data_IF_565913132559
#
_entry.id   IF_565913132559
#
_cell.length_a   1.000
_cell.length_b   1.000
_cell.length_c   1.000
_cell.angle_alpha   90.00
_cell.angle_beta   90.00
_cell.angle_gamma   90.00
#
_symmetry.space_group_name_H-M   'P 1'
#
loop_
_entity.id
_entity.type
_entity.pdbx_description
1 polymer ?
#
# COMPACT_ATOMS: atom_id res chain seq x y z
N UNK A 1 23.23 -8.58 14.36
CA UNK A 1 24.59 -7.80 15.25
C UNK A 1 24.05 -6.45 16.27
N UNK A 2 24.27 -6.65 17.28
CA UNK A 2 23.59 -4.88 17.69
C UNK A 2 24.20 -4.34 18.31
N UNK A 3 24.73 -3.04 17.86
CA UNK A 3 25.62 -2.12 18.20
C UNK A 3 25.21 -1.69 19.23
N UNK A 4 25.77 -2.55 20.47
CA UNK A 4 25.60 -1.79 22.18
C UNK A 4 26.66 -0.84 22.43
N UNK A 5 25.46 0.10 22.24
CA UNK A 5 26.28 1.33 23.10
C UNK A 5 26.40 0.73 24.46
N UNK A 6 27.21 0.85 25.06
CA UNK A 6 27.26 0.87 26.56
C UNK A 6 26.94 2.12 27.49
N UNK A 7 25.76 2.40 26.95
CA UNK A 7 25.62 3.84 27.86
C UNK A 7 26.39 3.90 29.24
N UNK A 8 27.15 4.92 29.73
CA UNK A 8 27.71 5.02 31.14
C UNK A 8 26.40 5.10 32.59
N UNK A 9 26.60 4.38 33.12
CA UNK A 9 25.31 4.08 34.38
C UNK A 9 25.69 5.08 35.29
N UNK A 10 25.11 6.18 34.87
CA UNK A 10 25.28 7.77 35.69
C UNK A 10 23.66 8.08 35.91
N UNK A 11 23.22 8.10 37.15
CA UNK A 11 21.99 8.45 37.40
C UNK A 11 21.00 9.44 36.15
N UNK A 12 21.96 10.34 35.71
CA UNK A 12 21.28 11.20 34.21
C UNK A 12 21.17 10.47 33.13
N UNK A 13 21.89 9.44 32.85
CA UNK A 13 21.48 8.42 31.65
C UNK A 13 20.64 7.28 32.33
N UNK A 14 19.97 7.00 33.22
CA UNK A 14 19.16 6.47 34.02
C UNK A 14 18.13 6.82 33.89
N UNK A 15 17.80 8.41 34.05
CA UNK A 15 17.10 9.15 33.81
C UNK A 15 16.25 9.35 32.22
N UNK A 16 17.25 9.48 31.13
CA UNK A 16 17.39 9.51 29.74
C UNK A 16 16.53 8.48 29.51
N UNK A 17 17.03 7.03 29.31
CA UNK A 17 16.24 5.72 29.22
C UNK A 17 15.05 5.65 29.23
N UNK A 18 15.09 6.15 31.08
CA UNK A 18 13.45 5.50 31.37
C UNK A 18 13.13 6.39 30.65
N UNK A 19 12.83 8.07 30.67
CA UNK A 19 11.92 9.22 29.68
C UNK A 19 11.64 8.15 27.97
N UNK A 20 13.12 7.90 27.57
CA UNK A 20 13.12 7.39 26.43
C UNK A 20 12.27 6.08 26.07
N UNK A 21 12.32 5.13 27.20
CA UNK A 21 11.58 3.69 27.47
C UNK A 21 10.00 4.31 27.44
N UNK A 22 9.54 5.11 28.29
CA UNK A 22 8.28 5.87 28.28
C UNK A 22 7.87 6.19 27.05
N UNK A 23 8.79 7.09 26.43
CA UNK A 23 7.62 7.98 25.03
C UNK A 23 7.99 6.36 23.77
N UNK A 24 8.62 5.21 23.62
CA UNK A 24 8.56 4.69 23.36
C UNK A 24 7.06 3.45 23.56
N UNK A 25 6.97 3.35 24.78
CA UNK A 25 5.53 2.65 25.56
C UNK A 25 5.05 3.30 24.58
N UNK A 26 4.48 4.19 24.93
CA UNK A 26 3.45 5.38 25.01
C UNK A 26 2.97 5.17 23.55
N UNK A 27 4.08 5.58 22.69
CA UNK A 27 3.96 5.43 20.86
C UNK A 27 3.44 3.91 20.53
N UNK A 28 3.83 3.05 21.29
CA UNK A 28 3.28 1.60 20.73
C UNK A 28 2.71 1.37 21.30
N UNK A 29 1.64 2.06 22.73
CA UNK A 29 0.07 1.83 22.67
C UNK A 29 -0.52 2.04 22.04
N UNK A 30 -0.17 3.10 21.03
CA UNK A 30 -1.43 3.84 19.92
C UNK A 30 -1.06 3.47 18.59
N UNK A 31 0.30 2.45 17.92
CA UNK A 31 0.65 1.95 17.27
C UNK A 31 -0.87 0.33 17.00
N UNK A 32 -1.27 -0.32 17.68
CA UNK A 32 -2.21 -1.20 17.45
C UNK A 32 -3.37 -0.09 16.99
N UNK A 33 -3.61 0.18 17.90
CA UNK A 33 -4.89 1.23 17.51
C UNK A 33 -5.43 1.92 15.89
N UNK A 34 -4.05 2.46 15.77
CA UNK A 34 -4.31 3.02 14.44
C UNK A 34 -3.95 1.88 13.37
N UNK A 35 -3.55 0.78 13.34
CA UNK A 35 -3.22 -0.09 12.80
C UNK A 35 -5.11 -0.77 12.83
N UNK A 36 -5.57 -1.02 13.61
CA UNK A 36 -7.19 -2.09 14.23
C UNK A 36 -7.57 -0.49 13.13
N UNK A 37 -7.65 0.76 13.41
CA UNK A 37 -8.20 1.84 12.55
C UNK A 37 -8.51 1.85 11.27
N UNK A 38 -7.08 1.84 10.84
CA UNK A 38 -6.85 1.14 9.12
C UNK A 38 -7.67 0.24 8.47
N UNK A 39 -7.44 -0.98 9.40
CA UNK A 39 -8.40 -2.22 8.86
C UNK A 39 -9.63 -2.09 8.57
N UNK A 40 -10.03 -1.39 10.00
CA UNK A 40 -11.71 -1.06 10.60
C UNK A 40 -12.09 -0.36 9.02
N UNK A 41 -11.49 0.71 8.80
CA UNK A 41 -11.84 1.39 7.44
C UNK A 41 -11.79 0.62 5.86
N UNK A 42 -11.07 -0.21 6.05
CA UNK A 42 -10.74 -1.20 5.01
C UNK A 42 -11.25 -1.50 4.81
N UNK A 43 -11.75 -2.51 5.83
CA UNK A 43 -12.97 -3.67 5.56
C UNK A 43 -14.51 -2.68 5.52
N UNK A 44 -14.71 -1.66 5.98
CA UNK A 44 -15.75 -1.08 5.33
C UNK A 44 -15.67 -0.30 3.75
N UNK A 45 -14.90 -0.41 3.35
CA UNK A 45 -14.76 -0.15 2.36
C UNK A 45 -15.70 -1.09 0.98
N UNK A 46 -16.69 -0.36 0.45
CA UNK A 46 -17.33 -1.08 -0.11
C UNK A 46 -16.62 -1.79 -1.45
N UNK A 47 -15.59 -1.31 -2.18
CA UNK A 47 -14.87 -1.64 -3.31
C UNK A 47 -14.26 -2.89 -2.74
N UNK A 48 -13.64 -2.80 -1.49
CA UNK A 48 -12.58 -3.85 -0.83
C UNK A 48 -13.62 -4.89 -0.64
N UNK A 49 -14.91 -4.90 -0.05
CA UNK A 49 -15.62 -6.14 0.10
C UNK A 49 -15.89 -6.47 -0.92
N UNK A 50 -16.40 -5.79 -2.70
CA UNK A 50 -16.38 -6.42 -3.51
C UNK A 50 -15.58 -7.32 -4.23
N UNK A 51 -14.13 -6.61 -4.11
CA UNK A 51 -12.66 -7.87 -4.07
C UNK A 51 -13.17 -8.76 -3.64
N UNK A 52 -13.63 -8.83 -2.32
CA UNK A 52 -13.10 -10.16 -1.64
C UNK A 52 -14.01 -11.40 -2.00
N UNK A 53 -15.30 -11.16 -3.11
CA UNK A 53 -16.12 -11.56 -3.23
C UNK A 53 -15.44 -12.22 -4.49
N UNK A 54 -15.03 -11.65 -5.40
CA UNK A 54 -14.09 -11.88 -7.02
C UNK A 54 -13.67 -13.11 -6.65
N UNK A 55 -13.53 -13.98 -7.58
CA UNK A 55 -12.42 -14.51 -8.18
C UNK A 55 -11.22 -14.24 -8.49
N UNK A 56 -10.06 -15.18 -8.46
CA UNK A 56 -8.83 -14.25 -8.94
C UNK A 56 -8.84 -14.33 -9.93
N UNK A 57 -9.52 -14.60 -11.40
CA UNK A 57 -9.47 -14.12 -12.55
C UNK A 57 -9.87 -12.45 -12.71
N UNK A 58 -11.82 -12.54 -11.64
CA UNK A 58 -12.26 -11.51 -12.00
C UNK A 58 -11.37 -10.22 -11.10
N UNK A 59 -10.21 -10.45 -10.04
CA UNK A 59 -9.40 -9.60 -9.88
C UNK A 59 -8.53 -9.30 -10.62
N UNK A 60 -7.89 -9.90 -11.70
CA UNK A 60 -7.07 -9.70 -12.72
C UNK A 60 -7.69 -8.53 -13.80
N UNK A 61 -8.87 -8.96 -13.85
CA UNK A 61 -9.66 -8.51 -15.25
C UNK A 61 -9.55 -6.66 -14.10
N UNK A 62 -10.12 -7.03 -13.32
CA UNK A 62 -10.70 -5.66 -12.49
C UNK A 62 -9.50 -4.66 -12.35
N UNK A 63 -8.25 -5.31 -11.82
CA UNK A 63 -7.32 -4.48 -11.72
C UNK A 63 -6.57 -3.94 -13.36
N UNK A 64 -6.93 -4.61 -14.14
CA UNK A 64 -6.41 -3.78 -15.73
C UNK A 64 -7.24 -2.70 -16.19
N UNK A 65 -8.44 -3.40 -15.58
CA UNK A 65 -9.43 -2.28 -16.00
C UNK A 65 -9.14 -0.87 -14.98
N UNK A 66 -9.29 -0.69 -13.92
CA UNK A 66 -8.47 0.32 -12.88
C UNK A 66 -7.43 1.04 -13.69
N UNK A 67 -6.30 0.00 -13.48
CA UNK A 67 -5.13 0.42 -14.62
C UNK A 67 -5.08 1.51 -15.67
N UNK A 68 -6.20 0.90 -17.00
CA UNK A 68 -6.23 1.99 -17.91
C UNK A 68 -7.55 3.08 -18.07
N UNK A 69 -8.31 3.01 -16.46
CA UNK A 69 -9.46 4.25 -16.04
C UNK A 69 -7.79 4.90 -15.78
N UNK A 70 -7.44 4.75 -14.73
CA UNK A 70 -6.24 5.82 -14.32
C UNK A 70 -5.05 6.17 -15.58
N UNK A 71 -5.08 5.47 -16.39
CA UNK A 71 -4.72 5.79 -17.51
C UNK A 71 -5.04 6.79 -18.22
N UNK A 72 -6.53 7.07 -18.18
CA UNK A 72 -7.19 7.84 -18.95
C UNK A 72 -7.35 9.00 -18.18
N UNK A 73 -7.63 9.43 -17.16
CA UNK A 73 -7.46 10.21 -16.32
C UNK A 73 -6.26 11.03 -16.59
N UNK A 74 -5.37 10.22 -16.80
CA UNK A 74 -4.06 11.13 -16.12
C UNK A 74 -3.87 11.52 -17.80
N UNK A 75 -4.33 11.00 -18.92
CA UNK A 75 -4.27 11.77 -20.40
C UNK A 75 -5.16 12.71 -19.76
N UNK A 76 -6.29 12.94 -19.58
CA UNK A 76 -7.48 13.99 -19.75
C UNK A 76 -6.95 15.30 -18.59
N UNK A 77 -6.29 14.95 -17.53
CA UNK A 77 -6.19 16.31 -16.72
C UNK A 77 -4.34 16.69 -16.83
N UNK A 78 -3.74 16.23 -17.28
CA UNK A 78 -2.17 15.96 -17.76
C UNK A 78 -2.14 16.55 -18.44
N UNK A 79 -2.79 16.11 -19.52
CA UNK A 79 -2.17 16.40 -21.20
C UNK A 79 -3.61 16.73 -22.03
N UNK A 80 -4.41 17.07 -21.26
CA UNK A 80 -5.80 17.43 -21.78
C UNK A 80 -6.55 17.09 -22.96
N UNK A 81 -6.23 15.88 -23.23
CA UNK A 81 -6.20 14.49 -24.28
C UNK A 81 -7.41 13.92 -23.89
N UNK A 82 -8.45 13.55 -24.32
CA UNK A 82 -9.25 12.23 -24.23
C UNK A 82 -9.02 11.41 -24.77
N UNK A 83 -8.49 9.67 -24.10
CA UNK A 83 -7.92 8.82 -24.68
C UNK A 83 -9.57 7.61 -24.00
N UNK A 84 -9.66 7.01 -25.57
CA UNK A 84 -10.87 6.14 -24.41
C UNK A 84 -9.83 5.04 -23.85
N UNK A 85 -11.21 4.06 -23.28
CA UNK A 85 -10.43 3.10 -22.18
C UNK A 85 -9.69 1.79 -23.12
N UNK A 86 -10.04 2.01 -24.20
CA UNK A 86 -9.98 0.33 -25.25
C UNK A 86 -8.50 0.94 -25.82
N UNK A 87 -8.35 1.99 -26.15
CA UNK A 87 -6.87 2.96 -26.50
C UNK A 87 -6.02 2.50 -24.90
N UNK A 88 -6.52 3.03 -23.96
CA UNK A 88 -5.42 2.50 -22.59
C UNK A 88 -5.29 1.57 -22.66
N UNK A 89 -5.96 0.40 -23.30
CA UNK A 89 -5.92 -1.14 -22.18
C UNK A 89 -4.81 -1.45 -23.62
N UNK A 90 -4.74 -1.20 -24.83
CA UNK A 90 -3.94 -1.29 -25.82
C UNK A 90 -2.42 -1.14 -25.17
N UNK A 91 -2.26 0.32 -24.61
CA UNK A 91 -1.31 0.36 -24.08
C UNK A 91 -0.75 -0.01 -23.21
N UNK A 92 -1.20 -0.62 -22.48
CA UNK A 92 -0.73 -1.07 -21.24
C UNK A 92 -0.91 -3.13 -21.34
N UNK A 93 -1.27 -3.32 -22.45
CA UNK A 93 -1.07 -4.53 -22.84
C UNK A 93 0.02 -5.17 -23.34
N UNK A 94 1.25 -4.46 -23.35
CA UNK A 94 2.68 -5.01 -22.94
C UNK A 94 2.98 -5.19 -21.85
N UNK A 95 2.67 -4.45 -20.79
CA UNK A 95 3.16 -4.39 -19.52
C UNK A 95 2.30 -5.92 -19.24
N UNK A 96 1.44 -5.74 -19.18
CA UNK A 96 0.57 -7.18 -18.87
C UNK A 96 0.60 -8.14 -19.30
N UNK A 97 1.45 -8.52 -20.42
CA UNK A 97 1.73 -9.87 -21.16
C UNK A 97 3.16 -9.80 -20.28
N UNK A 98 4.12 -8.80 -20.46
CA UNK A 98 5.03 -8.95 -19.52
C UNK A 98 5.38 -9.49 -17.83
N UNK A 99 4.50 -8.93 -17.39
CA UNK A 99 4.17 -9.32 -16.37
C UNK A 99 3.72 -11.07 -16.23
N UNK A 100 2.71 -11.37 -16.98
CA UNK A 100 2.12 -12.34 -17.08
C UNK A 100 3.27 -13.57 -17.74
N UNK A 101 4.21 -13.29 -18.26
CA UNK A 101 5.64 -14.11 -18.69
C UNK A 101 6.36 -14.05 -17.50
N UNK A 102 6.74 -13.01 -16.68
CA UNK A 102 7.99 -12.96 -15.81
C UNK A 102 7.36 -13.71 -14.57
N UNK A 103 5.76 -14.17 -14.25
CA UNK A 103 4.91 -14.84 -13.24
C UNK A 103 4.71 -16.03 -14.04
N UNK A 104 5.04 -16.80 -14.55
CA UNK A 104 4.64 -17.76 -15.20
C UNK A 104 2.98 -18.09 -15.67
N UNK A 105 2.20 -17.22 -15.59
CA UNK A 105 0.97 -17.35 -16.17
C UNK A 105 0.89 -17.88 -17.79
N UNK A 106 2.12 -17.36 -18.76
CA UNK A 106 1.55 -17.81 -19.88
C UNK A 106 3.22 -18.35 -20.44
#
# INVERSE_FOLDING_TARGET
MGSGLILPNTPEIREYVKKRDAEIREAQKDAPTLQESAKGRLEQNAEYQRRCLMSADEKIIDAVERQARARQIYYEKVHGVYKSIEECKAELAHIHRKFARDNGIE
#
